data_IF_202987371845
#
_entry.id   IF_202987371845
#
_cell.length_a   1.000
_cell.length_b   1.000
_cell.length_c   1.000
_cell.angle_alpha   90.00
_cell.angle_beta   90.00
_cell.angle_gamma   90.00
#
_symmetry.space_group_name_H-M   'P 1'
#
loop_
_entity.id
_entity.type
_entity.pdbx_description
1 polymer ?
#
# COMPACT_ATOMS: atom_id res chain seq x y z
N UNK A 1 -16.39 -37.86 11.55
CA UNK A 1 -16.53 -39.06 10.27
C UNK A 1 -16.75 -37.97 9.43
N UNK A 2 -15.93 -38.28 8.30
CA UNK A 2 -15.49 -38.01 7.31
C UNK A 2 -16.40 -38.76 5.86
N UNK A 3 -17.77 -37.40 5.83
CA UNK A 3 -18.58 -37.68 4.54
C UNK A 3 -17.75 -38.07 3.30
N UNK A 4 -18.62 -38.97 2.65
CA UNK A 4 -18.22 -39.02 1.38
C UNK A 4 -18.38 -38.08 0.13
N UNK A 5 -17.37 -37.37 -0.40
CA UNK A 5 -17.59 -36.36 -0.90
C UNK A 5 -18.32 -36.59 -2.59
N UNK A 6 -19.88 -36.36 -2.57
CA UNK A 6 -20.11 -36.56 -3.77
C UNK A 6 -19.85 -34.86 -4.53
N UNK A 7 -19.36 -35.21 -5.87
CA UNK A 7 -19.39 -34.28 -6.62
C UNK A 7 -20.74 -34.00 -7.51
N UNK A 8 -21.87 -33.79 -6.99
CA UNK A 8 -23.35 -33.76 -7.80
C UNK A 8 -23.48 -32.41 -7.95
N UNK A 9 -24.06 -32.47 -9.55
CA UNK A 9 -25.20 -31.33 -9.33
C UNK A 9 -25.91 -31.01 -8.90
N UNK A 10 -26.20 -29.30 -8.61
CA UNK A 10 -27.41 -28.89 -7.87
C UNK A 10 -28.20 -29.37 -8.63
N UNK A 11 -29.49 -29.77 -7.99
CA UNK A 11 -30.64 -29.96 -8.48
C UNK A 11 -32.15 -28.63 -8.83
N UNK A 12 -32.54 -28.80 -9.32
CA UNK A 12 -33.85 -27.34 -9.39
C UNK A 12 -34.35 -27.30 -7.97
N UNK A 13 -34.63 -28.48 -7.46
CA UNK A 13 -35.63 -28.42 -6.12
C UNK A 13 -34.20 -28.19 -4.78
N UNK A 14 -32.94 -28.76 -5.15
CA UNK A 14 -32.34 -28.39 -4.32
C UNK A 14 -32.19 -26.51 -3.99
N UNK A 15 -32.08 -26.09 -5.00
CA UNK A 15 -32.10 -24.72 -5.41
C UNK A 15 -33.05 -23.74 -4.54
N UNK A 16 -34.08 -24.23 -5.40
CA UNK A 16 -35.45 -23.65 -4.81
C UNK A 16 -35.65 -23.65 -3.02
N UNK A 17 -34.99 -24.95 -2.22
CA UNK A 17 -34.92 -25.26 -1.18
C UNK A 17 -33.74 -24.19 -0.62
N UNK A 18 -32.80 -23.94 -1.15
CA UNK A 18 -31.70 -23.28 -1.22
C UNK A 18 -32.02 -21.80 -0.97
N UNK A 19 -32.95 -21.25 -1.91
CA UNK A 19 -33.66 -19.75 -1.62
C UNK A 19 -34.28 -19.41 -0.27
N UNK A 20 -35.12 -20.58 0.14
CA UNK A 20 -36.17 -20.44 1.86
C UNK A 20 -34.99 -20.32 2.82
N UNK A 21 -33.70 -21.44 2.97
CA UNK A 21 -33.18 -21.75 3.70
C UNK A 21 -32.06 -20.64 3.92
N UNK A 22 -31.64 -19.78 3.24
CA UNK A 22 -30.85 -18.45 3.10
C UNK A 22 -31.01 -17.58 3.98
N UNK A 23 -30.27 -17.07 5.17
CA UNK A 23 -30.10 -16.15 5.81
C UNK A 23 -28.99 -14.98 4.99
N UNK A 24 -30.20 -14.15 4.66
CA UNK A 24 -28.65 -12.78 4.56
C UNK A 24 -29.01 -11.92 5.42
N UNK A 25 -27.68 -11.20 5.58
CA UNK A 25 -27.60 -9.56 6.01
C UNK A 25 -28.47 -8.94 5.35
N UNK A 26 -29.31 -7.80 6.07
CA UNK A 26 -30.26 -6.59 5.46
C UNK A 26 -29.43 -5.84 4.12
N UNK A 27 -28.15 -5.37 4.93
CA UNK A 27 -27.05 -4.13 4.19
C UNK A 27 -26.62 -5.03 3.17
N UNK A 28 -26.34 -5.79 2.86
CA UNK A 28 -25.20 -6.53 2.41
C UNK A 28 -25.93 -7.40 1.75
N UNK A 29 -26.78 -8.31 1.57
CA UNK A 29 -26.93 -9.63 1.15
C UNK A 29 -26.28 -10.38 1.52
N UNK A 30 -25.16 -10.32 2.25
CA UNK A 30 -24.04 -11.56 2.57
C UNK A 30 -25.18 -12.48 3.38
N UNK A 31 -24.91 -14.01 2.93
CA UNK A 31 -25.19 -15.31 3.31
C UNK A 31 -24.57 -15.36 4.69
N UNK A 32 -25.08 -15.41 5.89
CA UNK A 32 -24.87 -15.51 7.06
C UNK A 32 -24.68 -17.04 7.04
N UNK A 33 -25.56 -17.92 7.18
CA UNK A 33 -25.60 -19.29 7.58
C UNK A 33 -24.81 -20.23 6.56
N UNK A 34 -23.56 -19.91 5.97
CA UNK A 34 -23.01 -20.72 4.56
C UNK A 34 -22.72 -22.43 5.75
N UNK A 35 -21.98 -22.47 6.56
CA UNK A 35 -22.26 -23.61 7.39
C UNK A 35 -22.73 -24.01 7.63
N UNK A 36 -24.41 -23.67 7.93
CA UNK A 36 -25.71 -24.94 7.89
C UNK A 36 -26.15 -24.85 6.64
N UNK A 37 -25.88 -24.07 5.90
CA UNK A 37 -26.21 -25.10 4.40
C UNK A 37 -25.70 -25.82 3.68
N UNK A 38 -23.96 -25.26 4.08
CA UNK A 38 -23.22 -26.74 3.70
C UNK A 38 -23.24 -28.03 4.45
N UNK A 39 -23.84 -28.03 5.93
CA UNK A 39 -24.68 -29.30 6.59
C UNK A 39 -25.86 -29.52 5.79
N UNK A 40 -26.50 -29.34 5.88
CA UNK A 40 -27.72 -29.32 5.70
C UNK A 40 -27.85 -29.94 3.66
N UNK A 41 -27.14 -29.34 3.09
CA UNK A 41 -26.95 -30.21 1.62
C UNK A 41 -25.91 -31.18 1.93
N UNK A 42 -25.17 -31.56 2.56
CA UNK A 42 -23.68 -32.15 2.65
C UNK A 42 -23.10 -31.83 1.78
N UNK A 43 -22.55 -30.64 1.74
CA UNK A 43 -21.35 -30.29 0.24
C UNK A 43 -20.20 -29.31 1.55
N UNK A 44 -19.54 -28.99 0.57
CA UNK A 44 -18.88 -27.91 1.32
C UNK A 44 -18.85 -26.72 1.34
N UNK A 45 -18.74 -25.80 2.11
CA UNK A 45 -19.01 -24.54 2.21
C UNK A 45 -18.57 -23.61 0.92
N UNK A 46 -17.59 -23.98 0.16
CA UNK A 46 -17.35 -23.92 -1.12
C UNK A 46 -18.20 -24.15 -2.10
N UNK A 47 -18.81 -24.93 -2.30
CA UNK A 47 -19.28 -25.53 -3.40
C UNK A 47 -21.12 -24.52 -2.87
N UNK A 48 -21.37 -24.63 -1.61
CA UNK A 48 -22.31 -23.66 -1.83
C UNK A 48 -22.34 -21.91 -1.99
N UNK A 49 -20.98 -21.47 -1.82
CA UNK A 49 -20.82 -19.75 -2.21
C UNK A 49 -20.88 -19.90 -3.79
N UNK A 50 -20.43 -21.18 -4.12
CA UNK A 50 -20.19 -21.26 -5.81
C UNK A 50 -22.09 -21.23 -6.08
N UNK A 51 -22.27 -21.95 -5.38
CA UNK A 51 -24.05 -22.34 -5.60
C UNK A 51 -24.90 -20.62 -5.80
N UNK A 52 -24.71 -20.22 -4.34
CA UNK A 52 -25.05 -18.97 -4.30
C UNK A 52 -24.75 -17.91 -5.05
N UNK A 53 -23.40 -18.02 -5.64
CA UNK A 53 -22.84 -17.31 -6.72
C UNK A 53 -23.27 -17.23 -8.07
N UNK A 54 -23.76 -18.40 -8.56
CA UNK A 54 -24.20 -18.79 -9.54
C UNK A 54 -25.79 -18.23 -9.61
N UNK A 55 -26.54 -18.48 -8.53
CA UNK A 55 -28.47 -18.40 -7.81
C UNK A 55 -28.12 -16.03 -8.26
N UNK A 56 -26.75 -15.29 -7.72
CA UNK A 56 -26.59 -14.20 -7.94
C UNK A 56 -26.79 -13.90 -9.72
N UNK A 57 -25.92 -14.58 -10.27
CA UNK A 57 -25.48 -14.27 -11.46
C UNK A 57 -26.77 -14.50 -12.40
N UNK A 58 -27.24 -15.15 -12.51
CA UNK A 58 -28.92 -15.61 -12.41
C UNK A 58 -30.17 -14.40 -12.41
N UNK A 59 -30.39 -13.69 -10.98
CA UNK A 59 -31.50 -12.74 -10.42
C UNK A 59 -32.00 -13.47 -9.57
N UNK A 60 -31.71 -14.77 -9.21
CA UNK A 60 -32.47 -15.75 -8.24
C UNK A 60 -31.97 -14.94 -6.85
N UNK A 61 -31.09 -14.34 -6.12
CA UNK A 61 -30.54 -14.07 -5.59
C UNK A 61 -30.11 -12.73 -5.52
N UNK A 62 -30.22 -11.49 -4.23
CA UNK A 62 -29.80 -10.46 -4.88
C UNK A 62 -28.57 -10.09 -4.89
N UNK A 63 -28.13 -9.63 -5.32
CA UNK A 63 -26.49 -8.92 -5.40
C UNK A 63 -25.76 -8.93 -4.15
N UNK A 64 -24.63 -9.11 -3.81
CA UNK A 64 -23.65 -8.96 -2.58
C UNK A 64 -23.36 -7.61 -2.91
N UNK A 65 -23.92 -6.88 -1.47
CA UNK A 65 -23.62 -5.23 -1.58
C UNK A 65 -22.26 -4.82 -0.59
N UNK A 66 -21.31 -5.17 -1.15
CA UNK A 66 -19.61 -5.09 -0.74
C UNK A 66 -19.78 -3.42 -0.38
N UNK A 67 -20.59 -2.41 -1.17
CA UNK A 67 -20.45 -0.79 -0.36
C UNK A 67 -20.87 -0.82 0.84
N UNK A 68 -21.87 -1.97 1.31
CA UNK A 68 -22.43 -1.75 2.68
C UNK A 68 -21.83 -2.65 3.49
N UNK A 69 -20.87 -3.35 3.20
CA UNK A 69 -19.92 -3.93 4.44
C UNK A 69 -19.73 -2.65 5.24
N UNK A 70 -19.53 -3.18 6.94
CA UNK A 70 -19.27 -2.08 8.07
C UNK A 70 -17.50 -2.31 8.00
N UNK A 71 -17.31 -3.85 7.94
CA UNK A 71 -16.35 -4.44 8.31
C UNK A 71 -15.37 -3.96 6.71
N UNK A 72 -14.08 -3.20 7.58
CA UNK A 72 -13.14 -2.90 6.24
C UNK A 72 -12.27 -4.32 5.63
N UNK A 73 -12.21 -5.53 6.00
CA UNK A 73 -11.59 -6.30 5.84
C UNK A 73 -12.25 -6.91 4.65
N UNK A 74 -11.52 -7.08 3.33
CA UNK A 74 -12.10 -7.06 1.88
C UNK A 74 -13.08 -5.91 1.37
N UNK A 75 -13.75 -5.08 2.00
CA UNK A 75 -14.24 -4.31 1.36
C UNK A 75 -13.32 -3.14 0.20
N UNK A 76 -14.18 -2.54 -0.48
CA UNK A 76 -13.41 -1.71 -1.30
C UNK A 76 -12.75 0.09 -0.72
N UNK A 77 -11.44 -0.06 -1.63
CA UNK A 77 -11.23 1.13 -1.04
C UNK A 77 -11.80 2.07 -1.72
N UNK A 78 -12.21 3.25 -1.36
CA UNK A 78 -13.21 4.82 -1.88
C UNK A 78 -12.44 5.42 -2.43
N UNK A 79 -12.50 6.53 -3.38
CA UNK A 79 -11.48 7.64 -3.64
C UNK A 79 -10.79 8.28 -2.60
N UNK A 80 -11.93 8.79 -1.84
CA UNK A 80 -10.89 9.41 -0.77
C UNK A 80 -9.96 8.75 0.06
N UNK A 81 -10.26 7.45 0.15
CA UNK A 81 -9.15 6.77 1.14
C UNK A 81 -8.02 6.33 0.59
N UNK A 82 -8.39 6.10 -0.94
CA UNK A 82 -7.18 6.11 -1.74
C UNK A 82 -6.05 7.92 -2.11
N UNK A 83 -6.80 8.65 -2.16
CA UNK A 83 -6.26 9.69 -2.13
C UNK A 83 -5.27 9.98 -0.62
N UNK A 84 -5.96 9.71 0.15
CA UNK A 84 -5.38 9.94 1.58
C UNK A 84 -4.10 8.83 1.63
N UNK A 85 -4.40 7.77 0.90
CA UNK A 85 -3.05 6.54 1.26
C UNK A 85 -2.37 7.24 0.50
N UNK A 86 -2.23 7.83 -0.64
CA UNK A 86 -1.45 8.50 -1.25
C UNK A 86 -0.39 9.82 -1.20
N UNK A 87 -1.85 10.58 -0.08
CA UNK A 87 -0.89 11.23 0.87
C UNK A 87 0.07 11.05 1.88
N UNK A 88 -0.23 10.20 2.70
CA UNK A 88 0.47 9.45 3.49
C UNK A 88 1.50 8.62 3.33
N UNK A 89 1.61 7.73 1.93
CA UNK A 89 2.20 7.36 1.74
C UNK A 89 4.50 8.08 1.51
N UNK A 90 3.92 9.19 1.53
CA UNK A 90 5.07 10.14 1.40
C UNK A 90 5.64 10.00 2.51
N UNK A 91 5.21 9.63 4.16
CA UNK A 91 5.84 10.14 5.01
C UNK A 91 5.74 8.94 6.02
N UNK A 92 4.66 8.21 5.96
CA UNK A 92 4.55 7.06 7.01
C UNK A 92 5.03 5.30 5.53
N UNK A 93 5.13 4.41 6.89
CA UNK A 93 5.35 3.06 6.60
C UNK A 93 3.78 2.63 6.27
N UNK A 94 3.88 1.70 5.51
CA UNK A 94 2.65 1.19 4.41
C UNK A 94 1.81 0.47 5.86
N UNK A 95 2.85 -0.34 7.03
CA UNK A 95 2.37 -0.53 8.32
C UNK A 95 1.50 0.46 9.15
N UNK A 96 2.37 1.70 9.27
CA UNK A 96 1.29 3.01 9.93
C UNK A 96 0.60 3.66 9.63
N UNK A 97 0.30 3.33 8.00
CA UNK A 97 -1.10 4.01 7.01
C UNK A 97 -2.03 2.41 7.36
N UNK A 98 -1.63 1.65 7.24
CA UNK A 98 -2.50 0.55 7.36
C UNK A 98 -2.99 0.77 8.60
N UNK A 99 -2.76 0.73 9.76
CA UNK A 99 -3.30 1.05 11.26
C UNK A 99 -3.90 2.14 10.99
N UNK A 100 -3.80 3.46 10.86
CA UNK A 100 -4.62 5.13 10.82
C UNK A 100 -5.15 4.56 10.17
N UNK A 101 -5.92 3.43 8.94
CA UNK A 101 -6.88 3.26 7.95
C UNK A 101 -7.57 2.59 8.25
N UNK A 102 -7.36 1.57 9.66
CA UNK A 102 -7.84 0.64 9.85
C UNK A 102 -8.44 -0.32 8.25
N UNK A 103 -7.13 -0.89 7.79
CA UNK A 103 -6.84 -1.85 6.56
C UNK A 103 -5.47 -2.56 6.99
N UNK A 104 -5.63 -3.37 5.79
CA UNK A 104 -4.39 -4.67 6.02
C UNK A 104 -2.90 -3.94 5.22
N UNK A 105 -1.96 -3.83 5.56
CA UNK A 105 -0.81 -3.66 4.94
C UNK A 105 -0.62 -4.28 3.81
N UNK A 106 -0.93 -5.35 3.30
CA UNK A 106 -0.96 -5.48 2.09
C UNK A 106 -2.15 -5.15 1.18
N UNK A 107 -3.14 -4.76 1.73
CA UNK A 107 -3.77 -3.78 1.13
C UNK A 107 -3.49 -2.73 0.70
N UNK A 108 -2.88 -1.80 1.64
CA UNK A 108 -1.94 -0.47 1.26
C UNK A 108 -1.24 -0.82 0.30
N UNK A 109 -0.20 -1.87 0.16
CA UNK A 109 0.84 -2.24 -0.89
C UNK A 109 0.15 -2.31 -2.04
N UNK A 110 -0.85 -2.93 -2.22
CA UNK A 110 -1.35 -3.04 -3.12
C UNK A 110 -1.80 -2.14 -4.25
N UNK A 111 -2.28 -1.33 -3.47
CA UNK A 111 -2.86 0.26 -3.98
C UNK A 111 -1.40 1.17 -4.35
N UNK A 112 -0.39 1.02 -3.31
CA UNK A 112 0.67 2.16 -3.79
C UNK A 112 1.84 1.27 -5.01
N UNK A 113 1.52 -0.45 -5.41
CA UNK A 113 1.78 -0.85 -6.30
C UNK A 113 1.87 -0.26 -7.46
N UNK A 114 -0.19 -0.23 -7.66
CA UNK A 114 -0.85 0.00 -8.84
C UNK A 114 -0.50 1.49 -9.43
N UNK A 115 -0.51 2.23 -8.83
CA UNK A 115 -0.60 3.79 -8.38
C UNK A 115 1.11 3.86 -8.95
N UNK A 116 2.32 3.12 -8.95
CA UNK A 116 3.57 3.51 -9.73
C UNK A 116 4.53 3.94 -8.16
N UNK A 117 5.50 3.74 -8.61
CA UNK A 117 6.89 4.79 -7.50
C UNK A 117 6.24 5.75 -7.17
N UNK A 118 6.80 5.95 -5.91
CA UNK A 118 6.25 7.51 -5.03
C UNK A 118 7.41 8.03 -6.30
N UNK A 119 6.90 9.60 -6.92
CA UNK A 119 7.63 10.63 -8.00
C UNK A 119 8.44 11.20 -6.90
N UNK A 120 10.01 11.12 -6.99
CA UNK A 120 10.75 11.75 -6.51
C UNK A 120 10.72 13.21 -6.65
N UNK A 121 10.47 13.57 -5.43
CA UNK A 121 9.82 15.90 -5.19
C UNK A 121 10.78 15.98 -6.03
N UNK A 122 10.15 16.68 -7.56
CA UNK A 122 11.20 17.43 -8.19
C UNK A 122 11.75 18.60 -7.68
N UNK A 123 13.02 19.06 -8.14
CA UNK A 123 14.03 20.00 -7.57
C UNK A 123 13.34 21.20 -8.40
N UNK A 124 13.04 22.24 -7.58
CA UNK A 124 12.31 23.53 -8.01
C UNK A 124 13.51 24.23 -7.51
N UNK A 125 13.34 25.53 -8.27
CA UNK A 125 14.12 26.95 -7.84
C UNK A 125 14.51 27.09 -6.53
N UNK A 126 13.23 26.89 -5.84
CA UNK A 126 13.29 27.39 -4.41
C UNK A 126 14.40 26.42 -3.60
N UNK A 127 14.01 25.04 -4.12
CA UNK A 127 14.87 23.98 -3.38
C UNK A 127 16.19 23.93 -3.74
N UNK A 128 16.78 24.38 -5.18
CA UNK A 128 17.93 25.16 -5.66
C UNK A 128 18.48 25.89 -5.12
N UNK A 129 17.85 27.04 -4.61
CA UNK A 129 18.55 28.42 -4.05
C UNK A 129 18.78 27.89 -2.54
N UNK A 130 18.04 26.99 -1.93
CA UNK A 130 18.18 26.32 -0.33
C UNK A 130 19.73 26.17 -0.47
N UNK A 131 19.40 24.66 -1.20
CA UNK A 131 20.83 24.20 -1.48
C UNK A 131 22.27 25.10 -1.83
N UNK A 132 22.28 25.60 -2.59
CA UNK A 132 23.21 26.49 -3.13
C UNK A 132 23.65 27.15 -1.74
N UNK A 133 22.60 28.27 -1.12
CA UNK A 133 23.31 29.18 0.01
C UNK A 133 23.13 28.15 1.24
N UNK A 134 23.20 27.29 1.23
CA UNK A 134 23.51 26.64 2.97
C UNK A 134 24.82 25.52 2.81
N UNK A 135 25.08 24.91 1.51
CA UNK A 135 26.26 24.10 1.22
C UNK A 135 27.22 24.20 1.98
N UNK A 136 28.22 23.89 2.56
CA UNK A 136 29.60 23.81 3.30
C UNK A 136 30.14 22.61 2.16
N UNK A 137 31.92 23.17 2.45
CA UNK A 137 32.72 22.07 1.90
C UNK A 137 33.79 22.11 3.34
N UNK A 138 34.11 20.84 2.90
CA UNK A 138 35.61 20.75 3.69
C UNK A 138 36.93 21.35 2.78
N UNK A 139 37.66 21.09 3.06
CA UNK A 139 39.09 21.51 2.65
C UNK A 139 39.28 20.64 1.13
N UNK A 140 38.73 19.83 1.02
CA UNK A 140 39.01 18.60 0.23
C UNK A 140 37.73 18.95 -1.00
N UNK A 141 36.78 19.61 -0.33
CA UNK A 141 35.33 20.49 -1.31
C UNK A 141 34.47 19.24 -1.60
N UNK A 142 34.70 18.44 -0.04
CA UNK A 142 33.36 17.68 0.24
C UNK A 142 32.98 17.98 0.67
N UNK A 143 31.51 17.78 0.61
CA UNK A 143 30.28 18.09 1.32
C UNK A 143 30.06 17.52 3.06
N UNK A 144 30.47 18.77 3.97
CA UNK A 144 30.44 18.83 5.06
C UNK A 144 29.30 18.34 6.10
N UNK A 145 28.16 18.91 5.58
CA UNK A 145 27.00 19.45 6.68
C UNK A 145 25.83 18.64 5.44
N UNK A 146 25.84 17.28 5.56
CA UNK A 146 24.42 16.51 4.80
C UNK A 146 23.16 16.73 5.79
N UNK A 147 23.47 16.52 7.08
CA UNK A 147 22.41 16.58 8.10
C UNK A 147 21.91 17.46 8.18
N UNK A 148 22.29 18.68 8.43
CA UNK A 148 21.54 20.16 7.69
C UNK A 148 20.93 20.35 6.74
N UNK A 149 21.45 19.74 5.57
CA UNK A 149 21.02 19.38 4.15
C UNK A 149 19.61 18.87 4.27
N UNK A 150 19.62 17.74 4.97
CA UNK A 150 18.54 16.72 5.04
C UNK A 150 17.04 17.62 5.52
N UNK A 151 17.62 18.17 6.59
CA UNK A 151 16.47 18.82 7.78
C UNK A 151 15.92 20.11 6.81
N UNK A 152 16.54 21.37 5.77
CA UNK A 152 16.48 22.36 5.49
C UNK A 152 15.52 21.54 3.87
N UNK A 153 15.98 20.89 3.21
CA UNK A 153 15.44 20.49 1.86
C UNK A 153 14.55 19.34 2.31
N UNK A 154 14.09 19.01 3.48
CA UNK A 154 13.10 17.83 3.38
C UNK A 154 13.10 16.40 2.83
N UNK A 155 15.01 16.17 2.21
CA UNK A 155 15.10 15.57 1.39
C UNK A 155 16.19 14.05 2.19
N UNK A 156 16.12 12.99 1.95
CA UNK A 156 17.23 12.07 1.83
C UNK A 156 18.29 12.22 1.11
N UNK A 157 19.41 12.41 2.50
CA UNK A 157 20.75 12.22 1.99
C UNK A 157 21.25 12.15 -0.02
N UNK A 158 21.08 10.79 0.00
CA UNK A 158 21.21 10.50 -1.44
C UNK A 158 20.64 11.13 -2.42
N UNK A 159 19.73 11.69 -2.49
CA UNK A 159 18.98 12.49 -3.37
C UNK A 159 19.43 13.87 -3.26
N UNK A 160 20.29 14.03 -2.24
CA UNK A 160 20.98 15.67 -2.08
C UNK A 160 22.42 15.66 -2.78
N UNK A 161 23.29 14.19 -2.97
CA UNK A 161 24.12 14.06 -2.61
C UNK A 161 24.35 13.46 -4.57
N UNK A 162 23.18 13.16 -4.77
CA UNK A 162 23.13 12.97 -6.41
C UNK A 162 22.79 14.10 -7.38
N UNK A 163 22.08 15.55 -6.46
CA UNK A 163 22.04 16.39 -7.54
C UNK A 163 23.28 17.57 -7.35
N UNK A 164 24.24 17.67 -5.96
CA UNK A 164 25.19 17.92 -6.04
C UNK A 164 26.54 17.75 -6.77
N UNK A 165 26.32 16.22 -7.56
CA UNK A 165 26.87 16.02 -7.80
C UNK A 165 26.51 16.64 -9.58
N UNK A 166 25.45 16.29 -10.17
CA UNK A 166 24.83 17.23 -11.25
C UNK A 166 25.54 18.46 -11.40
N UNK A 167 24.78 19.52 -10.06
CA UNK A 167 25.83 20.76 -10.52
C UNK A 167 27.24 21.13 -10.38
N UNK A 168 27.92 19.91 -9.50
CA UNK A 168 29.30 20.13 -9.91
C UNK A 168 29.85 19.69 -11.24
N UNK A 169 28.80 18.61 -12.31
CA UNK A 169 29.01 18.60 -13.59
C UNK A 169 29.15 19.92 -14.26
N UNK A 170 27.37 20.45 -14.24
CA UNK A 170 27.42 21.72 -14.61
C UNK A 170 27.91 22.88 -14.64
N UNK A 171 29.22 22.91 -13.99
CA UNK A 171 30.20 24.04 -13.30
C UNK A 171 29.32 24.70 -12.35
N UNK A 172 28.44 24.54 -11.50
CA UNK A 172 27.53 25.17 -10.63
C UNK A 172 27.94 25.32 -9.60
N UNK A 173 28.61 24.30 -8.80
CA UNK A 173 29.23 24.19 -7.70
C UNK A 173 30.75 23.43 -8.00
N UNK A 174 31.46 23.99 -7.40
CA UNK A 174 33.58 23.30 -7.42
C UNK A 174 32.88 22.20 -7.20
N UNK A 175 34.39 21.49 -7.93
CA UNK A 175 34.29 20.03 -8.34
C UNK A 175 35.21 19.66 -6.84
N UNK A 176 34.97 18.89 -6.09
CA UNK A 176 35.83 18.16 -4.98
C UNK A 176 37.09 17.39 -5.82
N UNK A 177 37.99 18.09 -5.07
CA UNK A 177 39.24 17.09 -5.00
C UNK A 177 39.40 15.91 -4.37
N UNK A 178 38.54 15.63 -3.72
CA UNK A 178 38.41 14.16 -3.07
C UNK A 178 36.87 13.29 -3.26
N UNK A 179 36.87 12.23 -2.91
CA UNK A 179 35.13 11.43 -3.04
C UNK A 179 35.29 10.67 -1.84
N UNK A 180 33.98 11.03 -1.20
CA UNK A 180 34.25 9.75 0.24
C UNK A 180 33.58 10.67 1.26
N UNK A 181 33.74 10.06 2.44
CA UNK A 181 33.63 10.80 3.86
C UNK A 181 34.47 11.63 4.29
N UNK A 182 33.91 13.26 5.15
CA UNK A 182 34.28 14.55 5.00
C UNK A 182 35.63 14.39 5.77
N UNK A 183 36.25 15.41 6.09
CA UNK A 183 37.49 15.54 6.73
C UNK A 183 37.40 15.50 8.24
N UNK A 184 36.25 15.80 8.66
CA UNK A 184 36.21 15.75 10.08
C UNK A 184 35.66 14.13 10.70
N UNK A 185 34.69 13.96 9.74
CA UNK A 185 34.56 12.31 10.24
C UNK A 185 35.49 11.45 9.84
N UNK A 186 36.59 11.52 9.04
CA UNK A 186 37.88 11.08 8.93
C UNK A 186 38.96 11.13 9.87
N UNK A 187 38.72 11.63 10.29
CA UNK A 187 39.78 12.48 11.65
C UNK A 187 39.22 11.73 12.81
N UNK A 188 38.25 11.27 12.97
CA UNK A 188 37.61 10.44 14.05
C UNK A 188 37.59 8.81 14.03
N UNK A 189 37.71 8.36 12.91
CA UNK A 189 37.90 7.09 12.44
C UNK A 189 39.22 7.23 12.24
N UNK A 190 40.59 7.29 12.21
CA UNK A 190 41.71 7.17 12.37
C UNK A 190 42.26 7.00 13.79
N UNK A 191 40.92 7.74 14.67
CA UNK A 191 41.88 7.74 16.26
C UNK A 191 40.94 6.67 16.86
N UNK A 192 40.46 5.78 16.09
CA UNK A 192 39.92 4.41 16.89
C UNK A 192 40.59 3.23 16.12
#
# INVERSE_FOLDING_TARGET
MKQDRVNKNWTPEELDRFQNEVIMAADTNAILNYEELADMFGRTVLGVKHAANKLRHRGELPKFCKENQIEKYGSFYSKREKQMIMKLRSTHTHEEIAQMMGRTKYGIESICRKQGPILVKKWNESDLLLLINNIEFDSFGVTANYDKLTKILNRNVGTIQAKIRRLRLKGVLPPAKRSGMPEQKRAIYRQR
#
